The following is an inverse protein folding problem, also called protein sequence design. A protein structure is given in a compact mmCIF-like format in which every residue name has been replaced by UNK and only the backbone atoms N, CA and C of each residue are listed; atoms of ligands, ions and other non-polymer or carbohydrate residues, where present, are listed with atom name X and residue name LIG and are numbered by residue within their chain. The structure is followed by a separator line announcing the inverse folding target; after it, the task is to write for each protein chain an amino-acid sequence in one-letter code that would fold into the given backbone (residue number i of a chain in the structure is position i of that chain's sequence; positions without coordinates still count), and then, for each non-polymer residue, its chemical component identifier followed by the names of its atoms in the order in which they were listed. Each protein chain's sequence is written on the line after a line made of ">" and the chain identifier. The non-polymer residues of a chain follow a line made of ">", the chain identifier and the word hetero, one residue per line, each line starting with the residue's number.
data_IF_569943924761
#
_entry.id   IF_569943924761
#
_cell.length_a   1.000
_cell.length_b   1.000
_cell.length_c   1.000
_cell.angle_alpha   90.00
_cell.angle_beta   90.00
_cell.angle_gamma   90.00
#
_symmetry.space_group_name_H-M   'P 1'
#
loop_
_entity.id
_entity.type
_entity.pdbx_description
1 polymer ?
#
# COMPACT_ATOMS: atom_id res chain seq x y z
N UNK A 1 -7.44 -19.14 12.42
CA UNK A 1 -6.46 -20.15 12.72
C UNK A 1 -4.81 -19.97 12.76
N UNK A 2 -4.22 -20.57 13.19
CA UNK A 2 -2.64 -20.64 13.71
C UNK A 2 -1.55 -19.92 12.78
N UNK A 3 -1.45 -20.84 11.34
CA UNK A 3 -0.97 -20.67 10.49
C UNK A 3 -1.04 -19.80 9.72
N UNK A 4 -2.30 -19.23 9.44
CA UNK A 4 -3.04 -18.24 8.86
C UNK A 4 -2.28 -17.06 9.59
N UNK A 5 -1.97 -16.67 10.90
CA UNK A 5 -1.59 -15.63 11.58
C UNK A 5 0.04 -15.54 11.19
N UNK A 6 0.59 -16.72 11.00
CA UNK A 6 2.55 -16.61 10.68
C UNK A 6 2.19 -16.63 9.47
N UNK A 7 1.74 -16.69 8.85
CA UNK A 7 1.67 -16.46 7.45
C UNK A 7 1.93 -14.95 7.35
N UNK A 8 0.65 -13.91 7.60
CA UNK A 8 0.29 -12.63 7.73
C UNK A 8 1.16 -12.19 8.43
N UNK A 9 2.29 -12.72 9.80
CA UNK A 9 2.88 -11.99 9.84
C UNK A 9 4.49 -11.61 9.43
N UNK A 10 4.60 -13.02 8.95
CA UNK A 10 6.04 -13.12 7.66
C UNK A 10 5.86 -12.51 6.75
N UNK A 11 4.44 -12.16 6.40
CA UNK A 11 4.09 -11.07 4.79
C UNK A 11 4.10 -10.01 5.46
N UNK A 12 3.63 -9.07 5.78
CA UNK A 12 3.92 -8.09 6.68
C UNK A 12 5.81 -7.44 6.52
N UNK A 13 6.38 -8.46 7.28
CA UNK A 13 8.11 -8.11 7.66
C UNK A 13 8.23 -8.85 6.39
N UNK A 14 8.06 -8.85 5.30
CA UNK A 14 8.52 -9.72 3.54
C UNK A 14 8.03 -8.14 3.00
N UNK A 15 7.22 -7.64 3.21
CA UNK A 15 6.68 -6.82 2.12
C UNK A 15 7.75 -5.30 2.90
N UNK A 16 7.92 -5.10 3.98
CA UNK A 16 8.06 -3.89 4.51
C UNK A 16 9.94 -4.13 4.40
N UNK A 17 10.24 -5.12 4.25
CA UNK A 17 11.84 -5.55 4.19
C UNK A 17 12.68 -5.35 5.52
N UNK A 18 11.94 -5.32 6.72
CA UNK A 18 12.64 -5.39 8.13
C UNK A 18 12.93 -6.54 8.51
N UNK A 19 12.83 -7.74 8.24
CA UNK A 19 13.59 -8.68 8.84
C UNK A 19 14.53 -8.86 7.25
N UNK A 20 14.77 -9.20 6.46
CA UNK A 20 15.76 -9.08 5.36
C UNK A 20 15.65 -7.45 4.80
N UNK A 21 16.58 -6.50 5.96
CA UNK A 21 16.54 -5.00 5.45
C UNK A 21 17.59 -5.37 4.05
N UNK A 22 16.81 -3.59 3.66
CA UNK A 22 17.39 -3.05 2.22
C UNK A 22 17.67 -1.63 2.83
N UNK A 23 18.39 -0.92 1.90
CA UNK A 23 19.02 0.17 2.16
C UNK A 23 17.54 1.18 1.71
N UNK A 24 17.89 2.45 2.28
CA UNK A 24 16.80 3.73 2.42
C UNK A 24 17.03 4.87 1.33
N UNK A 25 16.42 5.50 0.86
CA UNK A 25 16.53 7.18 0.27
C UNK A 25 15.99 7.84 1.47
N UNK A 26 16.85 8.86 1.78
CA UNK A 26 16.73 10.03 2.28
C UNK A 26 16.96 10.98 1.23
N UNK A 27 15.93 12.33 1.28
CA UNK A 27 16.21 13.74 0.68
C UNK A 27 16.60 14.36 1.91
N UNK A 28 18.22 14.61 1.44
CA UNK A 28 18.97 15.79 2.58
C UNK A 28 19.30 16.60 1.66
N UNK A 29 19.40 17.73 2.11
CA UNK A 29 20.19 19.21 1.39
C UNK A 29 19.86 19.30 -0.23
N UNK A 30 18.43 19.08 -0.47
CA UNK A 30 18.00 19.08 -2.20
C UNK A 30 18.80 18.14 -2.98
N UNK A 31 19.28 16.33 -2.07
CA UNK A 31 19.52 15.71 -2.97
C UNK A 31 19.24 14.74 -2.46
N UNK A 32 18.73 12.94 -2.92
CA UNK A 32 18.37 12.25 -2.94
C UNK A 32 19.96 11.24 -2.86
N UNK A 33 19.88 11.05 -1.24
CA UNK A 33 21.01 10.05 -1.07
C UNK A 33 20.58 8.66 -0.35
N UNK A 34 21.02 7.26 -0.73
CA UNK A 34 21.10 6.10 -0.62
C UNK A 34 21.95 6.11 1.16
N UNK A 35 20.72 5.39 1.78
CA UNK A 35 21.07 5.37 3.67
C UNK A 35 20.99 3.80 3.91
N UNK A 36 21.84 3.91 5.28
CA UNK A 36 21.84 2.17 5.51
C UNK A 36 20.26 2.14 5.86
N UNK A 37 19.99 1.00 5.87
CA UNK A 37 18.68 0.77 7.33
C UNK A 37 18.02 1.48 8.38
N UNK A 38 17.18 1.64 8.75
CA UNK A 38 16.95 2.14 9.78
C UNK A 38 15.90 1.71 10.28
N UNK A 39 15.91 0.73 11.32
CA UNK A 39 14.43 0.03 11.98
C UNK A 39 13.46 0.70 12.26
N UNK A 40 13.28 2.01 13.32
CA UNK A 40 13.14 2.52 13.80
C UNK A 40 12.14 3.52 12.74
N UNK A 41 12.45 4.04 11.64
CA UNK A 41 12.14 4.67 10.66
C UNK A 41 11.49 3.61 9.85
N UNK A 42 12.05 2.34 9.62
CA UNK A 42 11.09 1.77 8.70
C UNK A 42 9.35 0.91 9.63
N UNK A 43 9.97 0.88 10.74
CA UNK A 43 8.87 0.28 12.01
C UNK A 43 7.51 1.50 11.73
N UNK A 44 7.88 2.49 11.79
CA UNK A 44 7.30 4.12 11.73
C UNK A 44 6.68 4.49 10.08
N UNK A 45 7.41 3.76 9.19
CA UNK A 45 7.06 3.85 7.89
C UNK A 45 7.58 5.74 7.52
N UNK A 46 8.87 5.91 7.73
CA UNK A 46 9.33 7.29 7.77
C UNK A 46 10.64 7.50 6.95
N UNK A 47 10.56 6.44 6.36
CA UNK A 47 11.61 5.72 5.18
C UNK A 47 11.33 5.76 4.07
N UNK A 48 12.25 5.81 2.75
CA UNK A 48 11.67 5.44 1.28
C UNK A 48 12.84 4.20 1.09
N UNK A 49 11.24 3.01 1.13
CA UNK A 49 12.75 1.94 0.73
C UNK A 49 13.16 1.41 -0.36
N UNK A 50 14.59 0.79 -0.82
CA UNK A 50 15.09 0.95 -1.52
C UNK A 50 14.66 -0.30 -2.60
N UNK A 51 13.93 -1.41 -2.09
CA UNK A 51 13.55 -2.30 -2.78
C UNK A 51 12.38 -2.97 -2.20
N UNK A 52 12.03 -2.37 -0.49
CA UNK A 52 10.78 -2.96 -0.07
C UNK A 52 9.62 -2.39 -1.06
N UNK A 53 8.44 -3.18 -0.83
CA UNK A 53 7.04 -2.89 -1.87
C UNK A 53 5.99 -2.42 -1.31
N UNK A 54 6.28 -1.85 -0.02
CA UNK A 54 5.69 -1.30 0.50
C UNK A 54 6.09 0.08 1.61
N UNK A 55 6.20 1.17 1.73
CA UNK A 55 6.67 2.82 2.71
C UNK A 55 5.85 2.95 3.99
N UNK A 56 4.84 1.82 3.92
CA UNK A 56 3.77 2.14 5.09
C UNK A 56 4.21 1.78 6.19
N UNK A 57 5.39 0.65 6.09
CA UNK A 57 6.20 0.79 7.75
C UNK A 57 4.89 -0.57 8.13
N UNK A 58 5.77 -1.10 9.41
CA UNK A 58 4.68 -2.49 10.07
C UNK A 58 3.92 -2.06 10.63
N UNK A 59 3.92 -0.66 11.26
CA UNK A 59 2.92 -0.43 12.16
C UNK A 59 1.71 -0.35 11.57
N UNK A 60 1.44 0.48 10.72
CA UNK A 60 -0.09 1.07 9.56
C UNK A 60 -0.36 -0.11 8.86
N UNK A 61 0.97 -1.45 7.80
CA UNK A 61 0.53 -2.78 8.11
C UNK A 61 0.14 -3.41 8.93
N UNK A 62 -0.04 -3.77 9.99
CA UNK A 62 -0.41 -4.12 11.29
C UNK A 62 -2.09 -3.64 11.54
N UNK A 63 -2.20 -2.45 11.75
CA UNK A 63 -3.23 -1.51 11.32
C UNK A 63 -4.22 -1.65 10.44
N UNK A 64 -3.61 -2.12 8.86
CA UNK A 64 -4.64 -2.45 7.90
C UNK A 64 -4.86 -3.55 8.06
N UNK A 65 -4.38 -4.91 8.43
CA UNK A 65 -4.92 -6.03 8.81
C UNK A 65 -5.77 -6.15 9.83
N UNK A 66 -5.30 -5.50 10.71
CA UNK A 66 -6.48 -5.32 11.74
C UNK A 66 -7.80 -5.16 11.23
N UNK A 67 -8.06 -4.14 10.51
CA UNK A 67 -9.26 -3.25 10.10
C UNK A 67 -9.53 -3.96 8.92
N UNK A 68 -8.91 -4.94 8.17
CA UNK A 68 -9.62 -6.16 6.88
C UNK A 68 -10.15 -7.14 7.93
N UNK A 69 -9.56 -7.72 8.98
CA UNK A 69 -9.55 -8.72 9.82
C UNK A 69 -11.18 -8.46 10.33
N UNK A 70 -11.07 -7.49 10.93
CA UNK A 70 -12.56 -6.88 11.91
C UNK A 70 -13.47 -6.53 10.60
N UNK A 71 -13.47 -5.46 9.56
CA UNK A 71 -14.79 -5.79 8.70
C UNK A 71 -14.87 -7.82 7.91
N UNK A 72 -14.06 -8.26 7.92
CA UNK A 72 -14.83 -9.51 8.10
C UNK A 72 -15.08 -10.12 8.99
N UNK A 73 -14.66 -9.89 10.31
CA UNK A 73 -15.34 -10.88 11.91
C UNK A 73 -16.60 -10.13 11.77
N UNK A 74 -16.96 -8.84 11.24
CA UNK A 74 -18.62 -8.58 11.97
C UNK A 74 -19.40 -8.64 10.42
N UNK A 75 -18.81 -9.34 9.41
CA UNK A 75 -19.62 -9.20 8.51
C UNK A 75 -19.81 -8.36 7.32
N UNK A 76 -19.40 -6.98 7.79
CA UNK A 76 -19.71 -5.74 7.05
C UNK A 76 -19.42 -5.52 5.48
N UNK A 77 -20.48 -5.22 5.01
CA UNK A 77 -20.57 -5.39 3.54
C UNK A 77 -19.00 -5.10 2.62
N UNK A 78 -18.98 -5.28 1.27
CA UNK A 78 -18.36 -4.11 0.41
C UNK A 78 -16.44 -4.78 0.28
N UNK A 79 -16.70 -4.18 -0.55
CA UNK A 79 -14.63 -4.53 -1.18
C UNK A 79 -13.40 -4.05 -0.57
N UNK A 80 -12.21 -3.77 -0.80
CA UNK A 80 -11.30 -3.02 0.06
C UNK A 80 -10.51 -2.14 -1.27
N UNK A 81 -10.18 -1.23 -0.74
CA UNK A 81 -9.58 -0.13 -1.39
C UNK A 81 -8.04 0.75 -1.44
N UNK A 82 -7.35 0.40 -2.01
CA UNK A 82 -6.32 1.01 -2.23
C UNK A 82 -5.91 2.68 -3.32
N UNK A 83 -5.92 3.82 -2.95
CA UNK A 83 -5.99 4.95 -3.36
C UNK A 83 -4.45 5.42 -3.43
N UNK A 84 -3.51 5.41 -4.09
CA UNK A 84 -1.84 5.48 -4.41
C UNK A 84 -1.46 4.46 -3.67
N UNK A 85 -1.12 3.21 -4.55
CA UNK A 85 -0.49 1.68 -4.32
C UNK A 85 1.13 1.72 -4.22
N UNK A 86 1.69 2.85 -5.04
CA UNK A 86 2.95 2.74 -5.15
C UNK A 86 3.67 1.40 -5.63
N UNK A 87 3.88 0.42 -4.94
CA UNK A 87 4.91 -1.03 -5.48
C UNK A 87 3.46 -1.94 -5.06
N UNK A 88 2.27 -1.20 -4.41
CA UNK A 88 1.48 -2.41 -4.13
C UNK A 88 1.53 -3.43 -2.84
N UNK A 89 2.28 -2.73 -1.90
CA UNK A 89 2.27 -4.06 -1.23
C UNK A 89 1.25 -3.96 -0.11
N UNK A 90 0.38 -2.87 0.32
CA UNK A 90 -0.84 -3.12 0.91
C UNK A 90 -1.63 -3.37 0.33
N UNK A 91 -2.14 -3.69 -1.00
CA UNK A 91 -2.64 -4.17 -2.13
C UNK A 91 -2.64 -5.83 -1.46
N UNK A 92 -1.03 -6.35 -1.56
CA UNK A 92 -0.70 -7.44 -1.41
C UNK A 92 -1.17 -8.09 -0.15
N UNK A 93 -1.00 -7.22 1.04
CA UNK A 93 -1.72 -7.68 2.38
C UNK A 93 -2.99 -7.83 2.42
N UNK A 94 -4.17 -6.88 1.85
CA UNK A 94 -5.30 -7.09 1.86
C UNK A 94 -5.87 -8.22 1.39
N UNK A 95 -5.52 -8.52 -0.08
CA UNK A 95 -5.79 -10.13 -0.51
C UNK A 95 -4.98 -11.13 0.09
N UNK A 96 -3.89 -11.04 1.04
CA UNK A 96 -3.78 -12.03 1.30
C UNK A 96 -5.12 -12.48 2.99
N UNK A 97 -5.02 -11.82 3.24
CA UNK A 97 -6.32 -11.45 4.37
C UNK A 97 -7.29 -12.39 3.64
N UNK A 98 -8.08 -11.86 3.06
CA UNK A 98 -8.90 -12.39 2.03
C UNK A 98 -8.78 -13.87 1.75
N UNK A 99 -7.38 -14.58 1.36
CA UNK A 99 -7.00 -15.71 0.87
C UNK A 99 -6.84 -16.77 2.18
N UNK A 100 -6.71 -16.17 3.22
CA UNK A 100 -6.32 -16.62 4.38
C UNK A 100 -7.75 -17.02 5.09
N UNK A 101 -8.89 -15.98 4.89
CA UNK A 101 -9.97 -16.89 5.52
C UNK A 101 -11.09 -17.04 4.66
N UNK A 102 -10.19 -17.54 3.35
CA UNK A 102 -11.36 -17.93 2.52
C UNK A 102 -12.54 -17.06 1.61
N UNK A 103 -12.22 -16.32 1.95
CA UNK A 103 -13.32 -15.03 1.43
C UNK A 103 -12.57 -15.20 -0.38
N UNK A 104 -13.60 -15.80 -1.31
CA UNK A 104 -13.54 -15.32 -2.58
C UNK A 104 -14.43 -14.19 -3.76
N UNK A 105 -15.17 -13.52 -2.98
CA UNK A 105 -16.24 -12.73 -3.25
C UNK A 105 -15.74 -10.88 -3.18
N UNK A 106 -15.02 -11.13 -2.13
CA UNK A 106 -14.54 -9.52 -1.82
C UNK A 106 -13.07 -9.13 -2.48
N UNK A 107 -13.48 -7.64 -3.30
CA UNK A 107 -12.53 -7.78 -4.66
C UNK A 107 -11.37 -6.56 -3.87
N UNK A 108 -10.18 -6.52 -3.99
CA UNK A 108 -8.91 -5.71 -3.45
C UNK A 108 -9.21 -4.82 -4.81
N UNK A 109 -9.35 -3.40 -4.79
CA UNK A 109 -9.29 -2.50 -5.87
C UNK A 109 -7.62 -1.52 -5.67
N UNK A 110 -6.93 -1.25 -6.50
CA UNK A 110 -5.95 -0.80 -6.85
C UNK A 110 -5.98 0.86 -7.85
N UNK A 111 -6.01 1.56 -7.39
CA UNK A 111 -6.27 2.97 -7.74
C UNK A 111 -4.83 3.53 -7.44
N UNK A 112 -4.35 3.50 -8.92
CA UNK A 112 -2.70 4.83 -9.05
C UNK A 112 -2.59 5.43 -9.86
N UNK A 113 -2.20 5.97 -10.52
CA UNK A 113 -1.34 6.60 -11.61
C UNK A 113 -0.82 5.82 -12.39
N UNK A 114 0.12 5.11 -11.24
CA UNK A 114 1.07 4.13 -12.29
C UNK A 114 2.07 5.26 -12.94
N UNK A 115 2.08 6.49 -12.78
CA UNK A 115 3.44 7.54 -13.53
C UNK A 115 3.45 8.13 -12.38
N UNK A 116 3.28 7.68 -11.08
CA UNK A 116 3.93 8.85 -9.95
C UNK A 116 3.60 10.02 -9.60
N UNK A 117 3.53 11.15 -8.90
CA UNK A 117 2.79 12.20 -8.76
C UNK A 117 2.61 13.14 -10.07
N UNK A 118 1.47 14.11 -10.39
CA UNK A 118 1.89 15.10 -11.24
C UNK A 118 2.56 16.02 -10.82
N UNK A 119 3.29 16.61 -12.36
CA UNK A 119 3.73 18.01 -11.84
C UNK A 119 3.02 19.23 -10.96
N UNK A 120 3.55 19.81 -10.02
CA UNK A 120 3.02 20.53 -8.81
C UNK A 120 2.40 21.99 -9.86
N UNK A 121 1.02 21.91 -10.17
CA UNK A 121 0.40 23.21 -10.62
C UNK A 121 0.56 24.10 -9.88
N UNK A 122 1.28 25.44 -9.77
CA UNK A 122 1.18 26.52 -9.12
C UNK A 122 -0.38 27.38 -9.17
N UNK A 123 -1.28 27.28 -10.23
CA UNK A 123 -2.22 27.90 -10.78
C UNK A 123 -3.61 27.17 -10.46
N UNK A 124 -3.34 26.08 -9.95
CA UNK A 124 -5.08 25.07 -10.06
C UNK A 124 -4.57 24.69 -8.09
N UNK A 125 -4.80 25.91 -7.03
CA UNK A 125 -4.79 25.56 -6.11
C UNK A 125 -6.32 25.07 -5.20
N UNK A 126 -6.86 24.90 -5.96
CA UNK A 126 -8.06 24.59 -5.23
C UNK A 126 -9.62 23.72 -6.36
N UNK A 127 -8.94 23.15 -7.16
CA UNK A 127 -10.05 22.57 -7.75
C UNK A 127 -9.34 21.03 -7.72
N UNK A 128 -10.17 19.85 -7.39
CA UNK A 128 -9.71 18.20 -7.30
C UNK A 128 -9.04 18.33 -8.86
N UNK A 129 -7.81 17.36 -8.50
CA UNK A 129 -7.66 17.22 -10.30
C UNK A 129 -8.23 16.27 -10.75
N UNK A 130 -8.41 15.67 -12.24
CA UNK A 130 -9.03 14.48 -12.86
C UNK A 130 -8.20 13.83 -12.64
N UNK A 131 -7.65 13.01 -11.33
CA UNK A 131 -7.24 12.01 -11.26
C UNK A 131 -7.71 10.89 -11.98
N UNK A 132 -6.79 10.25 -13.08
CA UNK A 132 -7.04 9.31 -13.90
C UNK A 132 -6.30 8.16 -13.13
N UNK A 133 -7.19 7.76 -12.63
CA UNK A 133 -7.25 6.65 -11.57
C UNK A 133 -7.17 5.54 -12.61
N UNK A 134 -6.30 5.02 -12.47
CA UNK A 134 -6.41 3.40 -13.39
C UNK A 134 -6.65 2.21 -12.30
N UNK A 135 -7.61 1.17 -12.54
CA UNK A 135 -7.83 0.33 -11.72
C UNK A 135 -6.94 -1.27 -12.06
N UNK A 136 -5.68 -1.21 -11.57
CA UNK A 136 -5.20 -2.53 -11.49
C UNK A 136 -5.87 -3.53 -12.92
N UNK A 137 -7.29 -3.98 -11.93
CA UNK A 137 -8.06 -5.27 -12.64
C UNK A 137 -8.76 -4.63 -13.47
N UNK A 138 -9.01 -3.39 -14.41
CA UNK A 138 -9.46 -3.05 -15.56
C UNK A 138 -8.92 -3.71 -16.43
N UNK A 139 -8.93 -3.99 -17.85
CA UNK A 139 -8.41 -4.27 -18.66
C UNK A 139 -9.42 -3.14 -20.10
N UNK A 140 -9.86 -2.02 -19.23
CA UNK A 140 -10.10 -1.01 -20.59
C UNK A 140 -10.05 -0.06 -19.68
N UNK A 141 -9.52 1.04 -20.91
CA UNK A 141 -8.49 2.28 -20.56
C UNK A 141 -9.50 3.13 -19.60
N UNK A 142 -9.40 4.11 -18.81
CA UNK A 142 -9.82 5.08 -18.33
C UNK A 142 -11.71 4.86 -17.82
N UNK A 143 -11.26 4.40 -16.41
CA UNK A 143 -12.83 5.34 -15.73
C UNK A 143 -12.95 6.60 -15.61
N UNK A 144 -13.30 7.30 -17.15
CA UNK A 144 -13.55 8.74 -17.29
C UNK A 144 -14.78 8.75 -17.45
N UNK A 145 -15.36 8.96 -15.60
CA UNK A 145 -17.07 9.26 -14.79
C UNK A 145 -16.40 9.89 -13.70
N UNK A 146 -17.02 10.93 -13.83
CA UNK A 146 -16.92 12.13 -12.69
C UNK A 146 -17.62 11.00 -11.77
N UNK A 147 -17.29 11.72 -10.69
CA UNK A 147 -18.16 10.96 -8.59
C UNK A 147 -19.45 12.02 -9.10
#
# INVERSE_FOLDING_TARGET
>A
NSDARRYLDLLRHALGRDRFPDARYEMSSGSLQLMPFGPALRAQGRDWPLEAVTMVGTKRLENLENCCCTVLEEGIPGDFVETGVWRGGCGILMRAVLATTGDEIRKVWLFDSFAGLPKPDASRSQRPMPCYYRCASCSHDSLERPL
#
